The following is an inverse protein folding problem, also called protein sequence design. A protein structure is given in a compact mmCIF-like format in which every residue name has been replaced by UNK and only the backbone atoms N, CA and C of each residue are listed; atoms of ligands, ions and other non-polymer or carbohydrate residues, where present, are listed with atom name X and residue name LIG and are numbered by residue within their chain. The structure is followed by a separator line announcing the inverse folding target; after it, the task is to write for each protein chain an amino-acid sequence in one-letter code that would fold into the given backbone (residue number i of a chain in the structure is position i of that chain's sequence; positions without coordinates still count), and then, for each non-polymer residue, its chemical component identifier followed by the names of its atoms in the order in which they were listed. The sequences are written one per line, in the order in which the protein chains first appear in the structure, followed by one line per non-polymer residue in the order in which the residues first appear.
data_IF_575172513153
#
_entry.id   IF_575172513153
#
_cell.length_a   1.000
_cell.length_b   1.000
_cell.length_c   1.000
_cell.angle_alpha   90.00
_cell.angle_beta   90.00
_cell.angle_gamma   90.00
#
_symmetry.space_group_name_H-M   'P 1'
#
loop_
_entity.id
_entity.type
_entity.pdbx_description
1 polymer ?
#
# COMPACT_ATOMS: atom_id res chain seq x y z
N UNK A 1 -4.09 6.32 -16.68
CA UNK A 1 -3.54 5.12 -15.91
C UNK A 1 -3.73 5.86 -14.35
N UNK A 2 -4.15 4.93 -13.14
CA UNK A 2 -4.34 5.56 -12.07
C UNK A 2 -3.39 4.99 -11.24
N UNK A 3 -2.85 6.25 -10.11
CA UNK A 3 -1.96 5.63 -9.44
C UNK A 3 -2.21 4.48 -8.65
N UNK A 4 -2.86 3.80 -8.06
CA UNK A 4 -2.99 2.64 -7.66
C UNK A 4 -2.95 1.76 -9.02
N UNK A 5 -2.80 1.32 -9.80
CA UNK A 5 -2.36 0.50 -10.74
C UNK A 5 -0.70 0.50 -11.30
N UNK A 6 -0.44 1.63 -11.26
CA UNK A 6 0.69 1.62 -11.32
C UNK A 6 1.73 0.89 -10.29
N UNK A 7 1.03 1.57 -8.70
CA UNK A 7 2.14 0.87 -7.53
C UNK A 7 1.64 -0.41 -7.73
N UNK A 8 0.60 -0.90 -8.30
CA UNK A 8 0.60 -2.61 -8.18
C UNK A 8 1.16 -3.24 -9.63
N UNK A 9 1.45 -2.40 -10.31
CA UNK A 9 2.75 -3.21 -11.27
C UNK A 9 3.83 -2.83 -11.03
N UNK A 10 4.65 -1.90 -10.37
CA UNK A 10 5.37 -2.01 -9.73
C UNK A 10 6.23 -3.04 -8.88
N UNK A 11 4.85 -3.48 -7.98
CA UNK A 11 5.44 -4.59 -7.08
C UNK A 11 5.54 -5.91 -7.64
N UNK A 12 4.56 -6.11 -8.61
CA UNK A 12 4.64 -7.38 -9.32
C UNK A 12 5.67 -7.41 -9.86
N UNK A 13 6.28 -6.32 -10.58
CA UNK A 13 8.08 -6.40 -11.04
C UNK A 13 9.01 -6.57 -10.14
N UNK A 14 8.86 -5.87 -8.86
CA UNK A 14 10.35 -6.47 -7.77
C UNK A 14 9.50 -7.48 -7.23
N UNK A 15 8.60 -8.25 -6.94
CA UNK A 15 7.93 -9.47 -6.49
C UNK A 15 8.97 -10.95 -7.57
N UNK A 16 8.89 -10.04 -9.13
CA UNK A 16 9.15 -11.17 -10.00
C UNK A 16 10.74 -11.25 -9.69
N UNK A 17 11.44 -9.90 -9.61
CA UNK A 17 12.70 -10.06 -9.64
C UNK A 17 13.49 -10.74 -7.94
N UNK A 18 12.70 -10.60 -7.39
CA UNK A 18 13.27 -10.93 -5.77
C UNK A 18 13.09 -12.60 -5.81
N UNK A 19 11.99 -13.07 -6.75
CA UNK A 19 12.14 -14.61 -6.65
C UNK A 19 12.46 -15.39 -7.78
N UNK A 20 13.50 -14.43 -8.34
CA UNK A 20 14.23 -15.13 -9.99
C UNK A 20 13.42 -15.53 -11.04
N UNK A 21 12.54 -14.92 -11.15
CA UNK A 21 10.93 -15.65 -11.94
C UNK A 21 11.29 -14.66 -13.37
N UNK A 22 11.56 -15.53 -14.21
CA UNK A 22 11.23 -14.91 -16.07
C UNK A 22 10.19 -15.48 -16.36
N UNK A 23 9.95 -16.96 -15.99
CA UNK A 23 8.73 -17.78 -16.69
C UNK A 23 7.19 -17.19 -16.51
N UNK A 24 5.87 -17.73 -16.98
CA UNK A 24 4.80 -17.36 -17.40
C UNK A 24 3.93 -17.99 -15.61
N UNK A 25 4.62 -17.71 -14.36
CA UNK A 25 4.12 -18.10 -13.16
C UNK A 25 2.71 -17.03 -13.21
N UNK A 26 1.25 -17.66 -12.68
CA UNK A 26 0.28 -17.21 -12.18
C UNK A 26 0.79 -15.87 -10.70
N UNK A 27 0.26 -14.94 -11.55
CA UNK A 27 0.37 -13.88 -10.46
C UNK A 27 0.04 -14.23 -8.48
N UNK A 28 -0.75 -15.34 -8.60
CA UNK A 28 -1.96 -15.25 -7.05
C UNK A 28 -0.42 -16.36 -6.66
N UNK A 29 0.33 -17.10 -7.36
CA UNK A 29 1.32 -17.80 -6.78
C UNK A 29 2.48 -17.07 -6.60
N UNK A 30 3.16 -16.52 -7.10
CA UNK A 30 3.79 -15.19 -6.54
C UNK A 30 3.59 -14.50 -5.68
N UNK A 31 2.34 -14.20 -5.12
CA UNK A 31 1.83 -13.29 -4.20
C UNK A 31 2.13 -14.37 -2.41
N UNK A 32 1.50 -15.95 -3.12
CA UNK A 32 1.30 -16.49 -2.08
C UNK A 32 3.05 -16.96 -1.38
N UNK A 33 4.01 -16.88 -2.18
CA UNK A 33 5.35 -17.45 -2.05
C UNK A 33 5.91 -16.23 -1.49
N UNK A 34 5.60 -14.70 -1.76
CA UNK A 34 6.31 -13.96 -1.33
C UNK A 34 5.61 -13.11 0.15
N UNK A 35 4.06 -12.95 0.14
CA UNK A 35 3.09 -12.63 1.20
C UNK A 35 3.45 -11.50 1.56
N UNK A 36 3.39 -11.09 0.44
CA UNK A 36 3.32 -9.19 0.66
C UNK A 36 2.58 -8.81 0.74
N UNK A 37 2.37 -7.96 1.81
CA UNK A 37 1.25 -7.39 1.46
C UNK A 37 1.00 -6.41 1.08
N UNK A 38 -0.73 -6.30 0.20
CA UNK A 38 -1.10 -5.93 -0.99
C UNK A 38 -0.39 -3.95 -0.54
N UNK A 39 0.21 -3.40 -2.05
CA UNK A 39 0.61 -2.28 -1.74
C UNK A 39 -0.40 -1.32 -1.45
N UNK A 40 -2.02 -1.91 -1.87
CA UNK A 40 -3.13 -1.27 -2.06
C UNK A 40 -3.66 -0.93 -0.87
N UNK A 41 -3.71 -2.01 -0.09
CA UNK A 41 -4.34 -2.05 1.32
C UNK A 41 -2.90 -1.36 2.42
N UNK A 42 -1.80 -1.46 2.32
CA UNK A 42 -0.59 -0.42 2.88
C UNK A 42 -0.92 0.97 2.53
N UNK A 43 -1.53 1.79 1.40
CA UNK A 43 -1.25 2.77 1.03
C UNK A 43 -2.64 3.45 1.99
N UNK A 44 -3.78 2.79 1.56
CA UNK A 44 -5.04 2.72 2.60
C UNK A 44 -4.97 3.05 4.00
N UNK A 45 -4.16 2.07 4.47
CA UNK A 45 -3.86 2.16 5.85
C UNK A 45 -3.13 3.25 6.23
N UNK A 46 -1.99 3.61 5.87
CA UNK A 46 -0.89 4.68 6.16
C UNK A 46 -1.94 6.48 5.83
N UNK A 47 -2.94 6.22 4.38
CA UNK A 47 -3.73 7.38 4.96
C UNK A 47 -4.58 7.43 5.34
N UNK A 48 -5.16 6.24 5.95
CA UNK A 48 -6.03 6.79 7.39
C UNK A 48 -5.43 6.85 8.82
N UNK A 49 -4.38 5.92 8.94
CA UNK A 49 -3.29 6.53 10.24
C UNK A 49 -3.06 7.77 10.36
N UNK A 50 -2.51 8.62 9.09
CA UNK A 50 -2.31 9.82 9.03
C UNK A 50 -3.65 10.82 9.23
N UNK A 51 -4.86 9.98 8.74
CA UNK A 51 -5.93 11.05 8.83
C UNK A 51 -6.48 11.53 10.59
N UNK A 52 -5.96 10.22 10.54
CA UNK A 52 -6.06 9.99 12.41
C UNK A 52 -5.22 10.51 13.08
N UNK A 53 -4.17 10.37 12.82
CA UNK A 53 -2.75 11.53 13.07
C UNK A 53 -3.03 12.92 13.17
N UNK A 54 -3.44 13.77 12.02
CA UNK A 54 -3.81 14.76 12.03
C UNK A 54 -4.88 15.27 13.00
N UNK A 55 -6.52 14.31 12.55
CA UNK A 55 -7.16 14.75 13.60
C UNK A 55 -6.59 14.88 15.35
N UNK A 56 -5.89 13.94 15.46
CA UNK A 56 -5.59 13.87 16.89
C UNK A 56 -4.85 15.15 18.11
N UNK A 57 -4.30 15.48 16.83
CA UNK A 57 -3.56 16.62 17.42
C UNK A 57 -1.77 15.80 18.14
N UNK A 58 -0.76 17.07 18.63
CA UNK A 58 -0.27 16.47 19.59
C UNK A 58 -0.94 16.80 21.28
N UNK A 59 -1.46 17.61 21.24
CA UNK A 59 -2.17 17.02 22.80
C UNK A 59 -3.11 15.58 23.09
N UNK A 60 -3.67 15.15 22.04
CA UNK A 60 -4.56 14.15 22.23
C UNK A 60 -5.97 14.47 22.38
N UNK A 61 -6.22 15.67 21.76
CA UNK A 61 -7.10 16.85 21.52
C UNK A 61 -7.98 16.69 19.89
N UNK A 62 -9.30 15.93 19.56
CA UNK A 62 -9.71 16.38 18.01
C UNK A 62 -8.95 18.23 18.11
N UNK A 63 -8.29 17.82 16.63
CA UNK A 63 -8.11 19.36 15.79
C UNK A 63 -9.49 19.99 15.40
N UNK A 64 -9.70 21.30 15.83
CA UNK A 64 -10.29 21.65 15.05
C UNK A 64 -10.58 21.53 13.72
N UNK A 65 -11.88 21.05 13.34
CA UNK A 65 -12.50 20.69 12.18
C UNK A 65 -11.57 21.32 11.02
N UNK A 66 -11.25 20.10 10.38
CA UNK A 66 -9.86 20.30 8.99
C UNK A 66 -10.91 20.68 8.17
N UNK A 67 -12.04 21.17 8.32
CA UNK A 67 -12.98 21.80 7.32
C UNK A 67 -13.56 23.38 6.80
N UNK A 68 -12.28 24.18 7.30
CA UNK A 68 -11.97 25.59 6.85
C UNK A 68 -10.90 25.82 5.98
#
# INVERSE_FOLDING_TARGET
MGLMRSLRVTQRAMERVMLGVHNQIRNMEIRSRTRFTGIAQRVAKLKWQWAGHIVRGQDGRWGPNVLE
#
